data_IF_700226192487
#
_entry.id   IF_700226192487
#
_cell.length_a   1.000
_cell.length_b   1.000
_cell.length_c   1.000
_cell.angle_alpha   90.00
_cell.angle_beta   90.00
_cell.angle_gamma   90.00
#
_symmetry.space_group_name_H-M   'P 1'
#
loop_
_entity.id
_entity.type
_entity.pdbx_description
1 polymer ?
#
# COMPACT_ATOMS: atom_id res chain seq x y z
N UNK A 1 10.59 -24.33 4.07
CA UNK A 1 9.58 -24.99 3.60
C UNK A 1 8.68 -24.22 4.53
N UNK A 2 8.05 -22.80 3.82
CA UNK A 2 6.52 -22.51 4.99
C UNK A 2 5.22 -23.15 4.67
N UNK A 3 4.79 -23.73 5.70
CA UNK A 3 3.72 -24.86 5.66
C UNK A 3 2.59 -23.63 5.42
N UNK A 4 1.30 -24.07 5.13
CA UNK A 4 -0.56 -23.48 4.40
C UNK A 4 -1.07 -23.62 6.03
N UNK A 5 -0.88 -24.03 6.53
CA UNK A 5 -1.85 -24.24 8.02
C UNK A 5 -1.12 -23.02 8.91
N UNK A 6 0.09 -22.98 9.05
CA UNK A 6 0.69 -21.63 9.47
C UNK A 6 0.61 -20.47 9.22
N UNK A 7 0.56 -20.20 7.51
CA UNK A 7 0.61 -19.16 7.31
C UNK A 7 -1.12 -18.82 6.78
N UNK A 8 -2.14 -19.64 7.11
CA UNK A 8 -3.48 -19.32 7.79
C UNK A 8 -3.83 -19.33 8.69
N UNK A 9 -3.18 -19.19 10.03
CA UNK A 9 -3.44 -18.92 11.15
C UNK A 9 -3.99 -17.61 11.46
N UNK A 10 -5.38 -18.34 12.18
CA UNK A 10 -6.70 -17.02 12.31
C UNK A 10 -6.69 -16.06 13.54
N UNK A 11 -5.61 -16.47 14.25
CA UNK A 11 -5.06 -15.79 15.29
C UNK A 11 -5.14 -14.52 15.38
N UNK A 12 -5.30 -13.48 16.46
CA UNK A 12 -5.49 -12.28 16.16
C UNK A 12 -4.16 -11.58 17.07
N UNK A 13 -4.07 -10.41 16.69
CA UNK A 13 -3.15 -10.04 17.77
C UNK A 13 -3.76 -9.29 19.04
N UNK A 14 -4.77 -8.51 18.38
CA UNK A 14 -5.80 -7.96 19.92
C UNK A 14 -6.74 -8.74 20.98
N UNK A 15 -5.83 -10.49 20.40
CA UNK A 15 -7.02 -11.61 21.31
C UNK A 15 -8.26 -11.49 20.32
N UNK A 16 -8.79 -12.65 20.46
CA UNK A 16 -9.97 -13.75 20.24
C UNK A 16 -11.10 -12.43 20.10
N UNK A 17 -11.84 -12.21 18.93
CA UNK A 17 -13.31 -11.67 18.85
C UNK A 17 -14.33 -12.68 19.05
N UNK A 18 -14.65 -12.70 20.68
CA UNK A 18 -15.99 -13.78 20.56
C UNK A 18 -16.79 -13.56 19.67
N UNK A 19 -17.20 -14.64 18.49
CA UNK A 19 -18.50 -14.30 17.22
C UNK A 19 -19.30 -14.84 18.53
N UNK A 20 -20.48 -13.76 17.98
CA UNK A 20 -22.02 -13.97 18.66
C UNK A 20 -22.16 -15.26 18.28
N UNK A 21 -23.52 -16.09 19.38
CA UNK A 21 -23.58 -17.47 19.34
C UNK A 21 -24.33 -17.51 17.43
N UNK A 22 -24.96 -17.30 17.54
CA UNK A 22 -25.31 -17.31 15.97
C UNK A 22 -24.96 -17.38 14.68
N UNK A 23 -23.52 -17.63 14.97
CA UNK A 23 -22.23 -17.84 14.24
C UNK A 23 -21.88 -18.67 14.26
N UNK A 24 -21.90 -19.40 15.38
CA UNK A 24 -20.92 -20.67 15.92
C UNK A 24 -22.00 -21.54 15.24
N UNK A 25 -23.08 -21.14 14.86
CA UNK A 25 -24.10 -22.72 14.31
C UNK A 25 -23.79 -22.62 12.79
N UNK A 26 -22.62 -21.51 11.80
CA UNK A 26 -22.36 -21.61 10.63
C UNK A 26 -21.74 -21.86 10.22
N UNK A 27 -20.89 -22.72 9.58
CA UNK A 27 -19.40 -22.77 9.08
C UNK A 27 -19.22 -21.37 8.39
N UNK A 28 -18.99 -20.16 9.49
CA UNK A 28 -18.18 -18.93 8.43
C UNK A 28 -16.57 -19.05 8.63
N UNK A 29 -16.02 -18.80 7.07
CA UNK A 29 -14.87 -18.24 6.74
C UNK A 29 -13.94 -17.59 7.60
N UNK A 30 -13.29 -17.27 8.50
CA UNK A 30 -12.82 -16.79 9.62
C UNK A 30 -12.54 -15.38 8.92
N UNK A 31 -11.88 -15.47 7.27
CA UNK A 31 -10.79 -14.08 6.67
C UNK A 31 -12.45 -13.17 6.00
N UNK A 32 -13.43 -14.00 5.81
CA UNK A 32 -14.67 -13.06 5.66
C UNK A 32 -15.24 -12.33 6.39
N UNK A 33 -14.76 -12.60 7.73
CA UNK A 33 -14.92 -11.84 9.42
C UNK A 33 -13.91 -10.49 8.78
N UNK A 34 -13.14 -10.93 8.44
CA UNK A 34 -12.03 -9.44 8.84
C UNK A 34 -12.11 -8.77 7.69
N UNK A 35 -12.51 -9.41 6.45
CA UNK A 35 -12.77 -8.47 5.72
C UNK A 35 -14.20 -7.84 5.99
N UNK A 36 -15.27 -8.17 6.78
CA UNK A 36 -16.20 -7.37 6.58
C UNK A 36 -15.78 -5.97 8.01
N UNK A 37 -14.56 -6.33 8.71
CA UNK A 37 -14.32 -5.59 9.84
C UNK A 37 -13.72 -4.59 8.86
N UNK A 38 -13.09 -4.83 7.93
CA UNK A 38 -12.55 -3.48 7.25
C UNK A 38 -13.00 -2.98 6.07
N UNK A 39 -14.24 -3.47 5.72
CA UNK A 39 -14.90 -2.59 4.86
C UNK A 39 -15.69 -1.82 6.17
N UNK A 40 -16.02 -1.96 7.01
CA UNK A 40 -16.76 -1.05 8.15
C UNK A 40 -15.76 -0.13 8.82
N UNK A 41 -14.70 -0.16 8.64
CA UNK A 41 -13.31 0.67 9.42
C UNK A 41 -13.56 2.12 8.94
N UNK A 42 -13.32 2.55 9.91
CA UNK A 42 -13.18 4.38 9.46
C UNK A 42 -11.59 4.52 8.59
N UNK A 43 -10.70 3.82 8.98
CA UNK A 43 -9.59 3.58 8.16
C UNK A 43 -9.82 3.51 6.74
N UNK A 44 -10.53 2.44 6.08
CA UNK A 44 -10.94 2.07 4.84
C UNK A 44 -11.94 3.16 4.24
N UNK A 45 -12.67 3.51 5.11
CA UNK A 45 -13.50 4.93 4.16
C UNK A 45 -13.01 6.10 4.23
N UNK A 46 -11.87 6.16 4.87
CA UNK A 46 -10.81 7.67 4.01
C UNK A 46 -10.02 7.35 2.86
N UNK A 47 -10.24 6.38 2.40
CA UNK A 47 -9.62 6.07 0.65
C UNK A 47 -10.40 6.30 0.16
N UNK A 48 -11.83 7.19 0.14
CA UNK A 48 -12.72 7.60 -0.38
C UNK A 48 -12.45 8.95 -1.35
N UNK A 49 -11.57 9.79 0.04
CA UNK A 49 -11.09 10.89 -0.68
C UNK A 49 -9.70 11.01 -0.55
N UNK A 50 -8.78 9.68 -0.86
CA UNK A 50 -7.71 9.83 -0.98
C UNK A 50 -6.88 9.76 -2.87
N UNK A 51 -6.27 10.52 -3.14
CA UNK A 51 -5.47 10.38 -4.34
C UNK A 51 -5.20 9.02 -5.11
N UNK A 52 -5.61 8.48 -5.96
CA UNK A 52 -5.06 7.53 -6.80
C UNK A 52 -3.63 7.91 -7.59
N UNK A 53 -4.57 8.72 -8.67
CA UNK A 53 -3.31 9.31 -9.63
C UNK A 53 -3.66 11.40 -9.38
N UNK A 54 -4.76 11.70 -9.59
CA UNK A 54 -5.05 12.95 -9.61
C UNK A 54 -5.35 13.67 -8.48
N UNK A 55 -4.95 14.43 -7.81
CA UNK A 55 -5.37 15.16 -6.03
C UNK A 55 -5.77 15.71 -6.68
N UNK A 56 -7.23 16.02 -5.75
CA UNK A 56 -8.29 16.97 -5.16
C UNK A 56 -9.12 16.83 -6.36
N UNK A 57 -9.52 16.40 -7.63
CA UNK A 57 -10.00 15.79 -8.49
C UNK A 57 -11.68 16.10 -7.86
N UNK A 58 -12.31 16.41 -8.48
CA UNK A 58 -13.96 16.67 -8.35
C UNK A 58 -14.82 15.71 -9.12
N UNK A 59 -14.01 15.40 -10.34
CA UNK A 59 -14.82 14.38 -11.14
C UNK A 59 -15.23 13.12 -11.09
N UNK A 60 -16.84 12.75 -10.92
CA UNK A 60 -17.16 11.76 -10.41
C UNK A 60 -16.57 10.10 -11.37
N UNK A 61 -15.84 10.46 -12.32
CA UNK A 61 -15.25 8.94 -12.89
C UNK A 61 -13.92 8.44 -12.71
N UNK A 62 -13.27 9.57 -11.86
CA UNK A 62 -11.51 9.37 -11.16
C UNK A 62 -11.65 8.34 -10.46
N UNK A 63 -10.90 7.62 -10.59
CA UNK A 63 -10.67 6.46 -9.06
C UNK A 63 -10.03 6.96 -8.02
N UNK A 64 -10.71 6.83 -7.22
CA UNK A 64 -10.17 7.48 -5.35
C UNK A 64 -9.69 5.79 -5.06
N UNK A 65 -8.56 6.12 -3.73
CA UNK A 65 -7.53 5.29 -3.33
C UNK A 65 -8.54 3.49 -2.82
N UNK A 66 -10.34 4.37 -2.98
CA UNK A 66 -11.63 3.26 -2.07
C UNK A 66 -11.61 2.10 -2.86
N UNK A 67 -11.99 3.09 -4.60
CA UNK A 67 -12.16 2.16 -5.98
C UNK A 67 -11.26 1.47 -6.19
N UNK A 68 -10.18 1.80 -6.28
CA UNK A 68 -8.31 1.25 -6.66
C UNK A 68 -8.54 -0.02 -5.65
N UNK A 69 -9.00 0.04 -4.35
CA UNK A 69 -8.59 -1.05 -3.67
C UNK A 69 -9.81 -1.99 -4.02
N UNK A 70 -10.97 -1.55 -3.97
CA UNK A 70 -11.95 -2.63 -4.62
C UNK A 70 -11.62 -2.81 -5.93
N UNK A 71 -11.57 -2.70 -6.50
CA UNK A 71 -10.65 -3.41 -8.30
C UNK A 71 -9.49 -3.96 -7.95
N UNK A 72 -8.34 -4.36 -7.27
CA UNK A 72 -7.46 -4.78 -6.54
C UNK A 72 -8.06 -5.99 -5.81
N UNK A 73 -8.92 -5.84 -4.81
CA UNK A 73 -9.49 -6.97 -4.18
C UNK A 73 -10.05 -7.87 -5.18
N UNK A 74 -10.69 -7.16 -6.18
CA UNK A 74 -11.69 -8.34 -7.10
C UNK A 74 -10.33 -9.33 -7.76
N UNK A 75 -9.31 -8.60 -8.34
CA UNK A 75 -8.44 -9.47 -8.68
C UNK A 75 -7.53 -10.51 -8.12
N UNK A 76 -7.32 -9.77 -7.04
CA UNK A 76 -6.41 -10.76 -5.84
C UNK A 76 -7.38 -12.00 -5.33
N UNK A 77 -8.85 -11.61 -5.03
CA UNK A 77 -9.80 -12.67 -4.98
C UNK A 77 -9.72 -13.39 -6.21
N UNK A 78 -9.92 -13.25 -7.41
CA UNK A 78 -9.80 -14.04 -9.08
C UNK A 78 -8.72 -14.45 -8.79
N UNK A 79 -7.72 -14.26 -9.00
CA UNK A 79 -5.91 -14.93 -8.35
C UNK A 79 -6.22 -15.96 -7.77
N UNK A 80 -6.38 -16.04 -6.48
CA UNK A 80 -6.50 -16.92 -6.08
C UNK A 80 -7.14 -18.12 -5.84
N UNK A 81 -8.51 -17.79 -6.42
CA UNK A 81 -9.91 -18.92 -7.29
C UNK A 81 -9.12 -19.72 -8.24
N UNK A 82 -8.16 -18.86 -8.84
CA UNK A 82 -7.35 -19.57 -10.25
C UNK A 82 -7.00 -20.56 -9.78
N UNK A 83 -5.84 -20.15 -8.68
CA UNK A 83 -4.95 -21.25 -8.40
C UNK A 83 -5.75 -22.23 -6.90
N UNK A 84 -6.39 -22.17 -6.78
CA UNK A 84 -7.13 -22.75 -5.76
C UNK A 84 -8.29 -23.84 -6.51
N UNK A 85 -8.93 -23.78 -7.72
CA UNK A 85 -9.89 -24.14 -8.62
C UNK A 85 -9.76 -25.18 -9.27
N UNK A 86 -10.63 -25.74 -9.25
CA UNK A 86 -10.41 -27.60 -9.86
C UNK A 86 -10.34 -27.23 -11.36
N UNK A 87 -11.03 -26.31 -11.68
CA UNK A 87 -10.90 -26.28 -13.46
C UNK A 87 -9.45 -25.62 -13.86
N UNK A 88 -8.77 -25.11 -12.74
CA UNK A 88 -7.69 -24.20 -13.49
C UNK A 88 -6.52 -25.51 -13.58
N UNK A 89 -5.68 -25.06 -15.06
CA UNK A 89 -4.68 -26.04 -15.55
C UNK A 89 -3.25 -25.31 -14.71
N UNK A 90 -3.38 -24.49 -13.68
CA UNK A 90 -2.16 -23.94 -13.08
C UNK A 90 -2.73 -24.48 -11.44
N UNK A 91 -3.29 -24.33 -11.07
CA UNK A 91 -4.04 -24.91 -9.69
C UNK A 91 -3.23 -26.05 -9.31
N UNK A 92 -2.70 -25.85 -7.88
CA UNK A 92 -1.82 -26.75 -7.37
C UNK A 92 -2.82 -28.07 -6.31
N UNK A 93 -2.82 -28.89 -6.93
CA UNK A 93 -3.87 -30.23 -6.09
C UNK A 93 -3.80 -29.67 -4.18
N UNK A 94 -2.83 -29.68 -3.49
CA UNK A 94 -2.60 -29.36 -2.44
C UNK A 94 -3.36 -27.97 -1.63
N UNK A 95 -3.35 -27.03 -2.47
CA UNK A 95 -4.41 -25.58 -2.30
C UNK A 95 -5.58 -25.80 -2.68
N UNK A 96 -6.29 -26.99 -3.08
CA UNK A 96 -7.76 -26.99 -3.28
C UNK A 96 -8.42 -26.61 -1.61
N UNK A 97 -7.58 -27.60 -0.70
CA UNK A 97 -8.28 -27.46 0.30
C UNK A 97 -8.81 -25.83 0.99
N UNK A 98 -7.69 -25.39 -0.04
CA UNK A 98 -8.06 -23.81 1.00
C UNK A 98 -8.77 -23.03 -0.16
N UNK A 99 -9.21 -23.37 -0.97
CA UNK A 99 -10.41 -22.96 -1.94
C UNK A 99 -11.33 -21.73 -1.15
N UNK A 100 -11.56 -21.88 -0.07
CA UNK A 100 -12.34 -20.48 0.50
C UNK A 100 -11.78 -19.95 1.17
N UNK A 101 -10.23 -20.00 1.57
CA UNK A 101 -9.40 -19.32 2.94
C UNK A 101 -8.25 -18.52 1.54
N UNK A 102 -7.74 -18.75 0.83
CA UNK A 102 -6.67 -18.52 -0.15
C UNK A 102 -7.08 -16.77 -0.79
N UNK A 103 -8.28 -17.30 -1.67
CA UNK A 103 -9.07 -16.28 -2.11
C UNK A 103 -9.30 -14.63 -1.38
N UNK A 104 -10.07 -15.47 -0.11
CA UNK A 104 -10.85 -14.17 0.82
C UNK A 104 -9.45 -13.16 1.59
N UNK A 105 -8.45 -14.08 2.16
CA UNK A 105 -7.21 -13.56 2.70
C UNK A 105 -6.94 -12.48 1.38
N UNK A 106 -6.67 -12.97 0.75
CA UNK A 106 -6.05 -12.19 -0.66
C UNK A 106 -6.94 -10.80 -1.02
N UNK A 107 -8.23 -10.94 -0.64
CA UNK A 107 -9.40 -9.92 -0.92
C UNK A 107 -9.14 -9.08 0.22
N UNK A 108 -8.92 -8.98 1.48
CA UNK A 108 -8.38 -8.34 2.19
C UNK A 108 -7.02 -7.49 2.72
N UNK A 109 -6.04 -8.25 1.66
CA UNK A 109 -4.93 -7.58 1.87
C UNK A 109 -4.78 -6.67 0.92
N UNK A 110 -5.45 -7.26 -0.10
CA UNK A 110 -5.69 -6.08 -1.63
C UNK A 110 -6.68 -5.11 -0.70
N UNK A 111 -7.55 -4.69 0.10
CA UNK A 111 -8.37 -4.25 0.48
C UNK A 111 -7.38 -2.72 1.40
N UNK A 112 -6.04 -3.51 1.81
CA UNK A 112 -5.89 -3.32 2.92
C UNK A 112 -4.35 -2.29 2.50
N UNK A 113 -3.80 -2.86 1.29
CA UNK A 113 -2.58 -2.73 0.66
C UNK A 113 -1.62 -1.23 1.02
N UNK A 114 -2.95 -0.20 0.85
CA UNK A 114 -2.47 1.35 0.49
C UNK A 114 -3.12 1.98 1.58
N UNK A 115 -3.28 1.35 2.89
CA UNK A 115 -4.15 2.11 4.19
C UNK A 115 -3.02 2.90 4.56
N UNK A 116 -2.10 2.38 4.43
CA UNK A 116 -1.08 3.28 5.33
C UNK A 116 -0.44 4.82 4.54
N UNK A 117 -1.15 4.59 3.34
CA UNK A 117 -0.46 5.98 2.31
C UNK A 117 -1.19 7.45 3.05
N UNK A 118 -0.09 8.27 3.15
CA UNK A 118 -0.19 9.67 3.89
C UNK A 118 -1.69 10.42 2.66
N UNK A 119 -1.88 11.55 2.76
CA UNK A 119 -2.59 12.66 2.18
C UNK A 119 -1.23 12.54 0.45
N UNK A 120 -1.95 12.63 -0.47
CA UNK A 120 -1.10 12.63 -1.77
C UNK A 120 -0.50 11.45 -1.91
N UNK A 121 -0.64 10.63 -1.72
CA UNK A 121 0.19 8.89 -1.79
C UNK A 121 1.76 9.49 -1.46
N UNK A 122 2.52 8.43 -2.83
CA UNK A 122 3.78 8.71 -2.48
C UNK A 122 4.29 9.78 -2.63
N UNK A 123 4.03 10.83 -2.94
CA UNK A 123 4.55 12.30 -3.33
C UNK A 123 4.48 12.67 -1.73
N UNK A 124 3.13 12.60 -0.55
CA UNK A 124 3.34 12.78 0.23
C UNK A 124 4.17 12.33 1.36
N UNK A 125 4.47 10.51 1.15
CA UNK A 125 5.81 9.68 1.66
C UNK A 125 6.65 10.55 1.71
N UNK A 126 7.27 10.82 0.13
CA UNK A 126 8.81 11.70 -0.07
C UNK A 126 8.58 12.88 1.10
N UNK A 127 7.48 13.79 0.80
CA UNK A 127 7.54 15.12 1.61
C UNK A 127 8.23 14.80 2.98
N UNK A 128 7.36 14.20 3.51
CA UNK A 128 7.75 13.22 5.13
C UNK A 128 8.73 12.87 5.24
N UNK A 129 9.48 12.36 4.54
CA UNK A 129 10.51 11.35 4.77
C UNK A 129 11.76 12.66 4.69
N UNK A 130 11.55 13.69 3.63
CA UNK A 130 12.48 14.79 3.21
C UNK A 130 12.32 15.95 4.12
N UNK A 131 10.93 15.99 5.11
CA UNK A 131 10.87 16.96 5.99
C UNK A 131 12.02 16.90 7.47
N UNK A 132 11.77 15.23 7.49
CA UNK A 132 11.68 14.54 8.73
C UNK A 132 13.70 14.88 8.66
N UNK A 133 14.56 14.52 7.48
CA UNK A 133 15.66 14.91 7.18
C UNK A 133 16.40 16.23 7.20
N UNK A 134 15.63 17.10 7.30
CA UNK A 134 16.25 18.48 8.14
C UNK A 134 15.79 18.40 9.14
N UNK A 135 13.87 18.04 9.50
CA UNK A 135 13.72 18.76 11.24
C UNK A 135 14.55 17.99 12.37
N UNK A 136 15.00 16.53 11.82
CA UNK A 136 15.73 16.19 13.19
C UNK A 136 16.90 16.81 13.67
N UNK A 137 17.78 17.57 12.94
CA UNK A 137 18.95 18.53 12.94
C UNK A 137 18.18 19.87 13.75
N UNK A 138 17.03 19.84 13.30
CA UNK A 138 16.83 22.07 13.29
C UNK A 138 16.33 21.82 14.57
N UNK A 139 15.67 21.04 14.67
CA UNK A 139 14.62 21.27 15.56
C UNK A 139 15.18 20.85 17.14
N UNK A 140 15.27 22.14 18.25
CA UNK A 140 16.02 21.09 19.57
C UNK A 140 14.57 20.65 20.39
N UNK A 141 14.79 19.73 21.20
CA UNK A 141 14.19 19.36 22.24
C UNK A 141 14.91 19.17 23.81
N UNK A 142 14.71 20.03 24.48
CA UNK A 142 15.78 20.19 25.93
C UNK A 142 17.10 20.65 25.72
N UNK A 143 17.13 21.93 24.72
CA UNK A 143 18.46 22.04 24.30
C UNK A 143 19.18 21.29 23.58
N UNK A 144 18.71 20.04 23.05
CA UNK A 144 19.76 19.61 21.63
C UNK A 144 18.54 19.00 20.90
N UNK A 145 19.34 18.89 19.79
CA UNK A 145 18.21 18.16 18.51
C UNK A 145 17.99 17.10 18.38
N UNK A 146 16.51 16.75 17.77
CA UNK A 146 15.78 16.00 17.79
C UNK A 146 16.33 14.33 17.53
N UNK A 147 17.66 14.29 16.92
CA UNK A 147 18.17 13.29 16.40
C UNK A 147 19.18 12.62 17.15
N UNK A 148 19.57 13.34 18.50
CA UNK A 148 20.02 13.23 19.53
C UNK A 148 19.65 12.80 20.52
N UNK A 149 18.16 12.11 20.23
CA UNK A 149 17.14 11.55 21.34
C UNK A 149 16.85 9.99 20.88
N UNK A 150 17.39 10.30 19.81
CA UNK A 150 16.79 8.90 18.42
C UNK A 150 17.80 7.88 18.48
N UNK A 151 17.43 6.34 18.72
CA UNK A 151 18.16 5.37 18.08
C UNK A 151 18.18 6.00 16.63
N UNK A 152 19.93 5.07 15.63
CA UNK A 152 19.65 4.92 14.37
C UNK A 152 18.16 4.62 13.41
N UNK A 153 18.08 3.78 14.24
CA UNK A 153 16.68 3.03 13.22
C UNK A 153 15.43 3.99 13.52
N UNK A 154 14.94 4.67 14.69
CA UNK A 154 13.86 5.61 15.52
C UNK A 154 13.91 7.07 14.00
N UNK A 155 15.25 7.72 14.18
CA UNK A 155 15.63 8.59 12.97
C UNK A 155 15.76 8.30 11.00
N UNK A 156 16.20 6.37 11.03
CA UNK A 156 16.04 6.51 9.85
C UNK A 156 14.27 5.87 9.52
N UNK A 157 13.44 5.98 10.62
CA UNK A 157 12.02 5.45 10.36
C UNK A 157 11.38 6.80 9.83
N UNK A 158 11.58 7.69 10.64
CA UNK A 158 11.10 9.17 10.07
C UNK A 158 11.71 9.82 8.87
N UNK A 159 12.72 9.52 8.65
CA UNK A 159 13.48 9.79 6.99
C UNK A 159 13.38 8.93 5.99
N UNK A 160 12.68 7.95 6.33
CA UNK A 160 12.33 7.14 5.27
C UNK A 160 10.84 6.85 5.39
N UNK A 161 9.98 7.26 5.95
CA UNK A 161 8.30 7.34 6.11
C UNK A 161 8.26 6.37 5.03
N UNK A 162 6.92 5.60 4.95
CA UNK A 162 6.93 4.51 4.07
C UNK A 162 5.63 3.72 4.39
N UNK A 163 4.54 3.98 3.65
CA UNK A 163 2.71 3.77 3.55
C UNK A 163 2.75 1.89 4.08
N UNK A 164 3.46 1.19 3.91
CA UNK A 164 3.49 -0.45 4.15
C UNK A 164 3.96 -0.76 5.66
N UNK A 165 5.08 0.23 5.84
CA UNK A 165 5.36 0.41 7.47
C UNK A 165 4.05 1.10 8.58
N UNK A 166 3.62 1.69 7.87
CA UNK A 166 2.39 2.77 8.39
C UNK A 166 1.33 1.65 8.45
N UNK A 167 0.74 1.17 7.73
CA UNK A 167 0.26 0.56 7.33
C UNK A 167 0.10 -0.74 8.61
N UNK A 168 0.92 -1.55 8.87
CA UNK A 168 1.34 -2.68 10.11
C UNK A 168 1.10 -1.92 11.54
N UNK A 169 1.58 -0.44 11.43
CA UNK A 169 1.86 0.36 12.58
C UNK A 169 0.06 0.23 12.73
N UNK A 170 -1.13 0.67 12.09
CA UNK A 170 -2.53 0.85 12.13
C UNK A 170 -3.25 -0.06 12.33
N UNK A 171 -2.57 -1.08 12.22
CA UNK A 171 -3.12 -2.80 12.42
C UNK A 171 -2.51 -3.09 13.74
N UNK A 172 -1.25 -2.66 14.28
CA UNK A 172 -1.11 -3.32 15.85
C UNK A 172 -1.21 -2.84 16.61
N UNK A 173 -1.93 -1.61 16.06
CA UNK A 173 -2.66 -0.88 17.40
C UNK A 173 -3.85 -1.72 18.02
N UNK A 174 -4.33 -2.64 17.42
CA UNK A 174 -5.57 -3.85 17.70
C UNK A 174 -4.96 -4.53 19.24
N UNK A 175 -3.52 -4.00 19.75
CA UNK A 175 -3.15 -4.57 20.78
C UNK A 175 -3.31 -3.44 22.25
N UNK A 176 -3.45 -2.54 21.85
CA UNK A 176 -4.29 -1.69 22.44
C UNK A 176 -5.64 -1.66 22.65
N UNK A 177 -6.78 -2.49 21.92
CA UNK A 177 -7.98 -1.77 21.98
C UNK A 177 -8.39 -1.23 20.30
N UNK A 178 -7.60 -0.57 20.23
CA UNK A 178 -7.88 0.11 19.18
C UNK A 178 -7.46 -0.42 17.31
N UNK A 179 -7.99 0.48 16.73
CA UNK A 179 -7.70 -0.21 15.18
C UNK A 179 -8.76 -1.15 14.61
N UNK A 180 -7.97 -1.85 13.89
CA UNK A 180 -8.45 -2.92 13.24
C UNK A 180 -7.87 -4.25 13.30
N UNK A 181 -8.72 -5.44 14.15
CA UNK A 181 -8.52 -6.61 14.81
C UNK A 181 -8.08 -7.48 13.86
N UNK A 182 -7.59 -8.09 13.20
CA UNK A 182 -7.39 -9.03 11.90
C UNK A 182 -6.52 -10.15 12.57
N UNK A 183 -6.68 -11.35 11.72
CA UNK A 183 -5.61 -12.53 11.49
C UNK A 183 -4.31 -12.21 11.16
N UNK A 184 -3.54 -13.10 11.91
CA UNK A 184 -2.12 -13.12 11.68
C UNK A 184 -2.07 -13.70 9.94
N UNK A 185 -2.79 -14.52 9.64
CA UNK A 185 -2.55 -14.48 7.68
C UNK A 185 -2.59 -13.53 7.15
N UNK A 186 -3.77 -12.76 7.46
CA UNK A 186 -3.85 -10.74 7.15
C UNK A 186 -2.69 -10.28 6.90
N UNK A 187 -2.58 -10.19 8.42
CA UNK A 187 -0.95 -9.63 8.79
C UNK A 187 -0.11 -9.73 7.97
N UNK A 188 0.51 -11.12 7.69
CA UNK A 188 1.41 -11.36 7.16
C UNK A 188 1.69 -11.06 6.23
N UNK A 189 0.46 -11.38 5.07
CA UNK A 189 0.13 -11.61 4.04
C UNK A 189 0.26 -10.25 3.54
N UNK A 190 0.19 -8.69 4.30
CA UNK A 190 0.26 -7.78 3.84
C UNK A 190 1.68 -6.94 4.11
N UNK A 191 2.73 -8.10 4.89
CA UNK A 191 4.04 -7.88 4.83
C UNK A 191 4.55 -7.57 3.42
N UNK A 192 4.81 -6.75 2.62
CA UNK A 192 5.64 -6.62 1.20
C UNK A 192 6.93 -6.81 1.53
N UNK A 193 7.57 -5.93 2.48
CA UNK A 193 8.84 -5.86 2.75
C UNK A 193 9.01 -6.11 3.96
N UNK A 194 9.55 -7.62 4.56
CA UNK A 194 10.02 -8.30 5.83
C UNK A 194 11.68 -7.33 6.16
N UNK A 195 11.93 -6.49 6.45
CA UNK A 195 12.70 -5.39 6.89
C UNK A 195 12.56 -3.95 7.27
N UNK A 196 13.19 -3.35 8.07
CA UNK A 196 13.37 -2.65 8.66
C UNK A 196 14.15 -0.99 7.96
N UNK A 197 13.89 -0.13 8.25
CA UNK A 197 14.65 1.17 7.78
C UNK A 197 15.93 1.00 7.15
N UNK A 198 16.87 0.78 8.71
CA UNK A 198 18.42 0.55 8.11
C UNK A 198 19.03 -0.79 7.75
N UNK A 199 18.17 -1.45 6.92
CA UNK A 199 18.19 -2.98 6.47
C UNK A 199 17.90 -2.31 5.08
N UNK A 200 17.25 -1.96 4.35
CA UNK A 200 16.21 -1.93 2.96
C UNK A 200 17.39 -1.46 2.40
N UNK A 201 17.34 -1.66 1.05
CA UNK A 201 17.96 -1.59 0.10
C UNK A 201 17.18 -1.59 -1.68
N UNK A 202 17.31 0.26 -2.06
CA UNK A 202 16.37 0.61 -3.32
C UNK A 202 16.16 -0.61 -4.55
N UNK A 203 17.71 -1.06 -4.73
CA UNK A 203 18.28 -1.55 -5.77
C UNK A 203 19.00 -3.20 -5.61
N UNK A 204 18.23 -3.63 -4.07
CA UNK A 204 18.45 -4.73 -4.08
C UNK A 204 18.15 -6.06 -4.94
N UNK A 205 18.64 -6.85 -5.21
CA UNK A 205 18.24 -8.19 -6.50
C UNK A 205 17.06 -8.77 -5.65
N UNK A 206 16.87 -8.69 -4.43
CA UNK A 206 16.03 -9.54 -3.60
C UNK A 206 14.79 -8.64 -3.24
N UNK A 207 13.46 -8.31 -4.11
CA UNK A 207 12.59 -7.31 -4.36
C UNK A 207 11.96 -6.77 -2.82
N UNK A 208 12.37 -8.27 -1.56
CA UNK A 208 11.57 -8.06 -0.74
C UNK A 208 12.13 -6.87 0.18
N UNK A 209 13.65 -6.53 0.01
CA UNK A 209 14.85 -5.65 0.52
C UNK A 209 14.45 -4.04 -0.16
N UNK A 210 13.41 -4.05 -1.18
CA UNK A 210 13.45 -2.72 -1.37
C UNK A 210 12.89 -1.55 -0.95
N UNK A 211 11.93 -1.41 0.35
CA UNK A 211 11.77 -0.82 1.10
C UNK A 211 12.04 -1.63 2.25
N UNK A 212 10.95 -0.65 3.30
CA UNK A 212 11.04 -1.24 4.66
C UNK A 212 9.66 -1.01 4.70
N UNK A 213 8.82 -2.62 5.96
CA UNK A 213 7.28 -2.93 6.18
C UNK A 213 7.61 -2.68 7.23
N UNK A 214 8.62 -2.20 8.60
CA UNK A 214 7.92 -1.97 9.83
C UNK A 214 8.98 -0.96 10.07
N UNK A 215 8.42 0.07 11.54
CA UNK A 215 8.95 0.89 11.94
C UNK A 215 9.37 0.04 13.33
N UNK A 216 10.53 0.60 14.21
CA UNK A 216 11.00 0.41 15.18
C UNK A 216 9.76 0.12 16.65
N UNK A 217 8.65 0.83 16.34
CA UNK A 217 7.52 0.79 17.15
C UNK A 217 7.43 -0.75 17.10
N UNK A 218 7.05 -1.30 15.68
CA UNK A 218 6.44 -2.54 15.52
C UNK A 218 7.41 -3.89 15.38
N UNK A 219 8.24 -3.95 15.89
CA UNK A 219 9.49 -4.24 15.54
C UNK A 219 9.32 -6.03 16.32
N UNK A 220 8.22 -5.88 17.51
CA UNK A 220 7.76 -6.87 18.45
C UNK A 220 6.64 -7.41 17.43
N UNK A 221 5.84 -6.64 16.95
CA UNK A 221 4.60 -7.15 16.36
C UNK A 221 4.83 -7.68 15.22
N UNK A 222 5.88 -7.42 14.27
CA UNK A 222 6.52 -7.99 13.12
C UNK A 222 7.21 -9.04 13.21
N UNK A 223 7.72 -9.20 14.44
CA UNK A 223 8.69 -10.96 15.08
C UNK A 223 7.12 -11.94 14.95
N UNK A 224 6.12 -11.18 16.36
CA UNK A 224 4.96 -12.02 16.56
C UNK A 224 4.55 -12.56 15.12
N UNK A 225 4.04 -12.00 14.00
CA UNK A 225 3.30 -12.03 12.96
C UNK A 225 4.64 -12.99 12.16
N UNK A 226 5.29 -13.17 11.66
CA UNK A 226 6.80 -13.81 10.65
C UNK A 226 6.72 -15.09 11.93
N UNK A 227 6.71 -14.79 13.23
CA UNK A 227 7.35 -16.11 14.12
C UNK A 227 5.68 -17.43 13.78
N UNK A 228 4.90 -16.55 14.06
CA UNK A 228 3.07 -17.48 14.13
C UNK A 228 3.14 -18.05 12.98
N UNK A 229 3.41 -17.39 11.71
CA UNK A 229 3.25 -17.77 10.46
C UNK A 229 4.22 -18.55 9.97
N UNK A 230 5.40 -18.52 10.34
CA UNK A 230 6.17 -19.84 10.24
C UNK A 230 7.14 -19.09 9.04
N UNK A 231 7.03 -17.53 8.97
CA UNK A 231 7.66 -17.18 7.46
C UNK A 231 9.37 -16.99 7.69
N UNK A 232 9.61 -17.87 7.39
CA UNK A 232 11.19 -17.57 7.67
C UNK A 232 11.97 -19.40 6.49
N UNK A 233 12.95 -18.81 5.78
CA UNK A 233 13.81 -19.29 5.18
C UNK A 233 14.41 -20.53 5.18
N UNK A 234 15.48 -21.41 5.05
CA UNK A 234 16.07 -22.26 6.08
C UNK A 234 17.50 -21.91 6.00
N UNK A 235 17.88 -20.16 5.85
CA UNK A 235 18.75 -19.88 6.34
C UNK A 235 17.85 -18.87 7.79
N UNK A 236 16.99 -19.04 8.44
CA UNK A 236 16.57 -18.19 9.51
C UNK A 236 15.86 -16.68 8.96
N UNK A 237 16.23 -16.33 8.04
CA UNK A 237 15.82 -15.25 7.14
C UNK A 237 14.25 -15.27 7.30
N UNK A 238 13.75 -14.00 7.56
CA UNK A 238 12.17 -13.77 7.04
C UNK A 238 12.01 -13.72 5.80
N UNK A 239 11.13 -14.41 5.46
CA UNK A 239 10.75 -14.40 3.64
C UNK A 239 9.06 -13.62 3.75
N UNK A 240 8.80 -13.32 2.44
CA UNK A 240 7.14 -12.70 2.19
C UNK A 240 6.57 -14.11 2.27
N UNK A 241 5.17 -13.97 3.00
CA UNK A 241 4.01 -14.56 3.26
C UNK A 241 3.76 -15.11 0.95
N UNK A 242 3.55 -15.94 0.67
CA UNK A 242 3.27 -16.59 -0.21
C UNK A 242 2.34 -15.57 -0.93
N UNK A 243 1.23 -15.24 -0.45
CA UNK A 243 0.10 -14.56 -0.94
C UNK A 243 0.37 -13.00 -1.57
N UNK A 244 1.41 -12.34 -0.85
CA UNK A 244 2.10 -11.33 -1.00
C UNK A 244 2.76 -10.91 -2.42
N UNK A 245 2.80 -11.67 -3.11
CA UNK A 245 3.56 -12.04 -4.66
C UNK A 245 2.36 -11.77 -5.29
N UNK A 246 1.06 -12.67 -5.41
CA UNK A 246 -0.47 -12.82 -5.94
C UNK A 246 -0.91 -11.40 -5.94
N UNK A 247 -0.80 -11.06 -4.62
CA UNK A 247 -1.43 -9.43 -3.88
C UNK A 247 -0.94 -8.02 -5.09
N UNK A 248 0.36 -8.53 -5.05
CA UNK A 248 1.40 -7.37 -5.69
C UNK A 248 1.25 -7.37 -7.06
N UNK A 249 0.95 -8.74 -7.04
CA UNK A 249 0.66 -8.90 -9.06
C UNK A 249 -0.89 -8.02 -9.23
N UNK A 250 -1.65 -8.93 -8.34
CA UNK A 250 -2.95 -7.81 -8.48
C UNK A 250 -3.07 -6.06 -9.22
N UNK A 251 -2.19 -5.99 -7.87
CA UNK A 251 -1.96 -4.03 -7.87
C UNK A 251 -1.52 -3.33 -9.08
N UNK A 252 -0.47 -4.39 -9.62
CA UNK A 252 0.30 -3.84 -10.85
C UNK A 252 -1.14 -4.50 -12.09
N UNK A 253 -1.75 -5.26 -12.00
CA UNK A 253 -2.76 -5.97 -13.10
C UNK A 253 -3.96 -4.31 -13.10
N UNK A 254 -4.06 -4.05 -11.71
CA UNK A 254 -5.13 -3.24 -11.59
C UNK A 254 -4.85 -1.61 -12.04
N UNK A 255 -3.30 -1.14 -11.64
CA UNK A 255 -2.62 -0.27 -11.76
C UNK A 255 -2.51 0.40 -13.09
N UNK A 256 -2.04 -1.04 -13.73
CA UNK A 256 -1.64 -0.32 -15.26
C UNK A 256 -2.61 -0.24 -16.18
N UNK A 257 -3.57 -1.07 -16.01
CA UNK A 257 -4.71 -0.80 -16.66
C UNK A 257 -6.04 0.26 -16.26
N UNK A 258 -6.54 0.30 -15.12
CA UNK A 258 -7.04 1.30 -14.26
C UNK A 258 -7.06 2.63 -14.79
N UNK A 259 -5.59 3.19 -14.77
CA UNK A 259 -5.14 4.46 -14.68
C UNK A 259 -5.11 4.68 -15.98
N UNK A 260 -4.84 3.91 -16.78
CA UNK A 260 -5.20 4.29 -18.28
C UNK A 260 -6.30 4.97 -19.20
N UNK A 261 -7.47 4.04 -18.51
CA UNK A 261 -8.75 4.21 -18.47
C UNK A 261 -9.15 5.95 -17.94
N UNK A 262 -8.59 6.42 -16.47
CA UNK A 262 -8.95 7.24 -16.15
C UNK A 262 -8.18 8.26 -17.07
N UNK A 263 -6.99 8.04 -17.68
CA UNK A 263 -6.40 9.20 -18.11
C UNK A 263 -6.91 9.56 -19.88
N UNK A 264 -8.08 8.34 -20.25
CA UNK A 264 -8.72 8.36 -21.34
C UNK A 264 -9.42 9.32 -21.21
N UNK A 265 -10.33 9.23 -20.18
CA UNK A 265 -11.71 9.99 -19.45
C UNK A 265 -11.42 11.30 -19.33
N UNK A 266 -9.82 11.54 -18.89
CA UNK A 266 -9.78 13.11 -18.74
C UNK A 266 -9.03 13.50 -19.95
N UNK A 267 -9.03 12.81 -21.23
CA UNK A 267 -8.70 13.34 -22.62
C UNK A 267 -7.35 13.92 -22.01
N UNK A 268 -5.98 12.93 -21.55
CA UNK A 268 -4.66 13.45 -21.42
C UNK A 268 -4.24 12.76 -22.56
N UNK A 269 -4.42 11.64 -23.48
CA UNK A 269 -4.28 11.59 -25.03
C UNK A 269 -5.39 10.64 -25.63
N UNK A 270 -5.18 10.72 -26.89
CA UNK A 270 -6.16 10.31 -27.72
C UNK A 270 -5.82 8.69 -27.89
N UNK A 271 -7.17 7.75 -28.53
CA UNK A 271 -6.54 6.45 -28.82
C UNK A 271 -5.32 6.56 -29.95
N UNK A 272 -5.21 7.16 -30.80
CA UNK A 272 -4.23 7.25 -31.85
C UNK A 272 -2.87 7.90 -31.50
N UNK A 273 -2.96 8.38 -30.50
CA UNK A 273 -1.42 8.79 -29.60
C UNK A 273 -1.37 7.78 -28.37
N UNK A 274 -1.99 6.73 -27.82
CA UNK A 274 -1.85 5.69 -27.37
C UNK A 274 -1.45 4.82 -27.94
N UNK A 275 -2.00 4.28 -29.24
CA UNK A 275 -1.68 3.16 -30.49
C UNK A 275 -0.09 3.62 -30.48
N UNK A 276 0.08 5.25 -31.23
CA UNK A 276 1.21 5.34 -31.68
C UNK A 276 2.66 5.02 -30.72
N UNK A 277 2.20 5.51 -29.24
CA UNK A 277 3.18 5.60 -27.95
C UNK A 277 3.48 3.67 -27.74
N UNK A 278 2.45 2.84 -27.54
CA UNK A 278 2.34 1.95 -27.28
C UNK A 278 3.66 0.59 -28.18
N UNK A 279 3.10 1.62 -30.25
CA UNK A 279 3.89 0.90 -31.15
C UNK A 279 5.57 1.63 -31.00
N UNK A 280 5.47 2.76 -30.45
CA UNK A 280 7.16 2.94 -30.14
C UNK A 280 7.93 2.62 -29.12
N UNK A 281 7.09 1.70 -28.24
CA UNK A 281 7.87 0.99 -27.16
C UNK A 281 7.71 -0.17 -27.71
N UNK A 282 7.61 -1.04 -28.13
CA UNK A 282 7.17 -2.47 -29.21
C UNK A 282 8.45 -2.56 -30.12
N UNK A 283 8.54 -1.27 -31.02
CA UNK A 283 9.18 -1.20 -32.14
C UNK A 283 10.65 -1.20 -31.60
N UNK A 284 10.97 -0.01 -30.71
CA UNK A 284 12.43 0.01 -30.08
C UNK A 284 12.52 -0.98 -28.93
N UNK A 285 12.35 -2.17 -28.65
CA UNK A 285 12.15 -3.29 -27.85
C UNK A 285 13.40 -4.40 -28.68
N UNK A 286 14.37 -4.90 -28.11
CA UNK A 286 15.27 -5.75 -28.64
C UNK A 286 14.37 -7.38 -28.46
N UNK A 287 12.91 -7.24 -28.32
CA UNK A 287 12.62 -8.44 -28.23
C UNK A 287 12.20 -8.81 -29.90
N UNK A 288 12.86 -10.23 -29.80
CA UNK A 288 12.53 -11.04 -31.06
C UNK A 288 10.85 -11.02 -31.63
N UNK A 289 10.69 -10.06 -32.08
CA UNK A 289 9.08 -9.95 -32.47
C UNK A 289 8.65 -10.94 -33.65
N UNK A 290 7.84 -12.11 -33.57
CA UNK A 290 7.26 -13.05 -34.60
C UNK A 290 7.48 -14.63 -33.75
N UNK A 291 7.37 -14.73 -32.73
CA UNK A 291 6.67 -16.23 -32.00
C UNK A 291 5.09 -15.58 -32.30
N UNK A 292 4.81 -16.78 -32.36
CA UNK A 292 3.17 -16.71 -32.26
C UNK A 292 2.48 -16.48 -30.55
N UNK A 293 3.59 -16.27 -29.76
CA UNK A 293 3.56 -16.05 -27.97
C UNK A 293 3.89 -14.60 -28.13
N UNK A 294 4.26 -14.04 -29.07
CA UNK A 294 4.40 -12.37 -28.84
C UNK A 294 3.13 -11.72 -28.46
N UNK A 295 2.72 -11.71 -26.95
CA UNK A 295 1.35 -11.02 -26.52
C UNK A 295 1.20 -9.62 -26.52
N UNK A 296 2.16 -9.03 -26.30
CA UNK A 296 2.21 -7.61 -26.55
C UNK A 296 2.07 -6.77 -28.47
N UNK A 297 2.41 -7.56 -29.30
CA UNK A 297 2.31 -7.27 -30.84
C UNK A 297 0.72 -7.81 -30.84
N UNK A 298 0.26 -8.95 -30.45
CA UNK A 298 -0.79 -9.37 -30.55
C UNK A 298 -2.37 -8.49 -30.25
N UNK A 299 -1.65 -8.11 -28.51
CA UNK A 299 -2.62 -7.16 -28.11
C UNK A 299 -2.89 -5.53 -28.52
N UNK A 300 -1.90 -5.01 -29.06
CA UNK A 300 -1.70 -4.19 -30.11
C UNK A 300 -2.54 -4.30 -31.17
N UNK A 301 -2.43 -5.49 -32.03
CA UNK A 301 -3.30 -5.59 -33.54
C UNK A 301 -4.75 -5.98 -33.42
N UNK A 302 -5.22 -6.38 -32.12
CA UNK A 302 -6.57 -6.57 -31.64
C UNK A 302 -7.32 -5.30 -31.81
N UNK A 303 -6.44 -4.07 -30.66
CA UNK A 303 -7.08 -2.93 -30.34
C UNK A 303 -7.27 -2.23 -31.49
N UNK A 304 -5.98 -2.51 -32.43
CA UNK A 304 -6.15 -1.79 -34.04
C UNK A 304 -7.69 -1.93 -35.09
N UNK A 305 -7.79 -3.63 -35.09
CA UNK A 305 -8.27 -4.21 -35.95
C UNK A 305 -9.80 -3.71 -35.21
N UNK A 306 -10.11 -3.64 -34.04
CA UNK A 306 -11.42 -3.42 -33.17
C UNK A 306 -11.74 -2.14 -33.29
N UNK A 307 -10.55 -1.14 -33.50
CA UNK A 307 -11.03 0.55 -33.70
C UNK A 307 -11.49 0.22 -34.80
N UNK A 308 -10.82 -0.45 -35.94
CA UNK A 308 -11.23 0.31 -37.49
C UNK A 308 -12.33 -0.29 -37.72
N UNK A 309 -13.07 -1.85 -37.19
CA UNK A 309 -14.12 -1.80 -37.65
C UNK A 309 -15.47 -1.30 -36.95
N UNK A 310 -15.37 -0.56 -36.00
CA UNK A 310 -16.28 0.12 -35.83
C UNK A 310 -16.17 1.64 -35.58
N UNK A 311 -17.39 2.22 -35.06
CA UNK A 311 -17.75 3.81 -35.41
C UNK A 311 -16.98 4.19 -34.50
N UNK A 312 -15.83 6.06 -34.79
CA UNK A 312 -15.46 6.07 -33.95
C UNK A 312 -15.83 7.00 -32.45
N UNK A 313 -17.10 7.09 -32.25
CA UNK A 313 -17.62 7.34 -31.19
C UNK A 313 -17.95 5.73 -30.14
N UNK A 314 -17.41 4.48 -30.86
CA UNK A 314 -17.56 3.67 -29.82
C UNK A 314 -16.04 3.32 -29.30
N UNK A 315 -15.11 4.30 -29.32
CA UNK A 315 -13.86 3.91 -29.00
C UNK A 315 -13.20 3.62 -28.21
N UNK A 316 -13.57 4.62 -26.86
CA UNK A 316 -13.70 4.06 -25.32
C UNK A 316 -14.41 3.46 -25.00
N UNK A 317 -15.44 2.82 -25.22
CA UNK A 317 -15.60 1.13 -25.19
C UNK A 317 -14.75 -0.15 -25.69
N UNK A 318 -14.77 0.23 -26.60
CA UNK A 318 -13.78 -0.52 -27.66
C UNK A 318 -12.41 -0.67 -26.69
N UNK A 319 -11.83 0.28 -25.99
CA UNK A 319 -10.78 0.37 -25.82
C UNK A 319 -10.84 -0.18 -24.00
N UNK A 320 -11.92 0.38 -23.49
CA UNK A 320 -12.20 -0.55 -22.19
C UNK A 320 -12.31 -1.98 -22.24
N UNK A 321 -13.14 -2.68 -23.25
CA UNK A 321 -13.07 -3.92 -23.39
C UNK A 321 -11.98 -4.27 -23.95
N UNK A 322 -10.67 -4.28 -24.51
CA UNK A 322 -9.64 -4.43 -24.56
C UNK A 322 -8.50 -4.30 -23.64
N UNK A 323 -8.93 -3.45 -22.25
CA UNK A 323 -8.12 -3.52 -21.07
C UNK A 323 -8.64 -4.24 -20.36
N UNK A 324 -9.72 -5.16 -20.16
CA UNK A 324 -10.21 -6.30 -19.62
C UNK A 324 -9.80 -7.60 -20.02
N UNK A 325 -9.76 -7.48 -21.03
CA UNK A 325 -8.71 -8.84 -21.94
C UNK A 325 -7.24 -8.70 -21.71
N UNK A 326 -6.72 -7.50 -21.54
CA UNK A 326 -5.25 -7.39 -20.88
C UNK A 326 -5.04 -7.99 -20.04
N UNK A 327 -5.82 -7.31 -19.15
CA UNK A 327 -6.34 -7.77 -17.59
C UNK A 327 -6.13 -9.56 -17.19
N UNK A 328 -7.07 -10.12 -18.00
CA UNK A 328 -7.36 -11.71 -18.02
C UNK A 328 -5.74 -12.65 -18.33
N UNK A 329 -4.94 -11.92 -19.49
CA UNK A 329 -3.72 -12.43 -19.75
C UNK A 329 -2.91 -12.09 -18.64
N UNK A 330 -2.75 -10.83 -18.49
CA UNK A 330 -1.98 -10.72 -16.79
C UNK A 330 -2.35 -11.80 -15.87
N UNK A 331 -3.42 -11.75 -15.52
CA UNK A 331 -3.50 -12.71 -14.65
C UNK A 331 -3.28 -14.04 -14.65
N UNK A 332 -3.56 -14.69 -15.63
CA UNK A 332 -3.48 -15.77 -16.54
C UNK A 332 -1.65 -15.91 -15.89
N UNK A 333 -0.77 -15.00 -16.54
CA UNK A 333 0.50 -14.99 -16.54
C UNK A 333 0.84 -15.16 -15.21
N UNK A 334 0.39 -14.49 -13.95
CA UNK A 334 0.65 -14.32 -12.75
C UNK A 334 0.70 -15.70 -11.77
N UNK A 335 -0.88 -16.23 -12.39
CA UNK A 335 -1.09 -17.87 -11.50
C UNK A 335 0.06 -18.63 -12.11
N UNK A 336 0.24 -18.84 -13.71
CA UNK A 336 1.78 -19.49 -14.47
C UNK A 336 2.97 -19.22 -13.10
N UNK A 337 2.75 -18.02 -13.28
CA UNK A 337 4.16 -17.83 -12.80
C UNK A 337 4.48 -18.43 -11.55
N UNK A 338 3.41 -17.98 -10.24
CA UNK A 338 3.49 -18.52 -9.21
C UNK A 338 3.49 -20.21 -8.82
N UNK A 339 2.52 -20.74 -10.22
CA UNK A 339 2.47 -22.43 -10.30
C UNK A 339 3.78 -22.71 -10.09
N UNK A 340 4.53 -22.03 -11.40
CA UNK A 340 6.13 -23.01 -11.80
C UNK A 340 7.05 -22.41 -10.77
N UNK A 341 6.93 -21.00 -9.90
CA UNK A 341 8.35 -21.07 -9.24
C UNK A 341 7.50 -21.10 -7.61
N UNK A 342 6.58 -22.28 -7.54
CA UNK A 342 5.95 -22.15 -6.26
C UNK A 342 6.42 -22.99 -5.17
N UNK A 343 7.58 -23.78 -5.16
CA UNK A 343 8.42 -24.32 -4.46
C UNK A 343 9.65 -23.05 -3.77
N UNK A 344 9.67 -22.38 -4.83
CA UNK A 344 11.26 -21.43 -4.41
C UNK A 344 10.48 -20.46 -3.57
N UNK A 345 9.15 -19.94 -4.03
CA UNK A 345 8.31 -19.31 -3.25
C UNK A 345 8.23 -19.62 -1.44
N UNK A 346 7.46 -21.12 -1.55
CA UNK A 346 7.41 -21.78 -0.48
C UNK A 346 8.62 -22.05 0.79
N UNK A 347 9.81 -22.02 -0.26
CA UNK A 347 11.76 -22.27 0.57
C UNK A 347 11.99 -20.65 0.94
N UNK A 348 10.96 -19.55 0.50
CA UNK A 348 11.99 -18.28 0.56
C UNK A 348 13.04 -17.98 -0.45
N UNK A 349 13.22 -18.52 -1.51
CA UNK A 349 14.33 -18.28 -1.80
C UNK A 349 13.38 -17.61 -3.27
N UNK A 350 12.60 -17.27 -3.72
CA UNK A 350 12.02 -16.68 -5.16
C UNK A 350 11.86 -14.57 -5.07
N UNK A 351 12.93 -14.66 -5.29
CA UNK A 351 13.70 -12.86 -5.05
C UNK A 351 12.66 -12.23 -5.89
N UNK A 352 12.17 -12.45 -7.27
CA UNK A 352 11.73 -11.40 -8.09
C UNK A 352 10.49 -11.68 -7.96
N UNK A 353 9.25 -10.42 -8.80
CA UNK A 353 7.91 -10.23 -9.39
C UNK A 353 7.45 -11.12 -9.99
N UNK A 354 6.49 -11.75 -9.57
CA UNK A 354 5.63 -12.52 -10.79
C UNK A 354 5.53 -12.39 -12.24
N UNK A 355 5.69 -11.01 -12.57
CA UNK A 355 6.13 -10.91 -13.86
C UNK A 355 7.62 -11.33 -14.40
N UNK A 356 8.17 -11.09 -13.79
CA UNK A 356 9.59 -11.12 -14.45
C UNK A 356 10.07 -12.45 -15.01
N UNK A 357 10.60 -12.25 -16.31
CA UNK A 357 10.51 -13.21 -17.04
C UNK A 357 9.49 -14.48 -17.68
N UNK A 358 8.46 -13.55 -17.46
CA UNK A 358 7.51 -14.03 -18.06
C UNK A 358 7.63 -13.41 -19.56
N UNK A 359 6.10 -13.83 -20.42
CA UNK A 359 6.00 -13.44 -21.92
C UNK A 359 5.28 -12.25 -21.75
N UNK A 360 4.45 -11.95 -20.66
CA UNK A 360 3.45 -10.54 -20.47
C UNK A 360 4.19 -9.69 -19.29
N UNK A 361 5.65 -10.16 -19.19
CA UNK A 361 6.70 -8.79 -18.42
C UNK A 361 6.51 -7.25 -19.43
N UNK A 362 6.78 -7.74 -20.57
CA UNK A 362 7.16 -6.39 -21.02
C UNK A 362 5.64 -5.77 -21.75
N UNK A 363 4.16 -6.43 -21.44
CA UNK A 363 3.47 -5.80 -22.15
C UNK A 363 2.61 -5.18 -20.58
N UNK A 364 3.16 -5.55 -19.45
CA UNK A 364 2.83 -5.10 -18.22
C UNK A 364 3.91 -3.27 -17.91
N UNK A 365 4.89 -3.36 -18.54
CA UNK A 365 6.25 -2.36 -18.48
C UNK A 365 5.30 -1.57 -19.82
N UNK A 366 4.91 -1.88 -20.66
CA UNK A 366 4.74 -0.52 -21.87
C UNK A 366 3.63 -0.19 -21.09
N UNK A 367 2.09 -0.81 -20.38
CA UNK A 367 1.78 -0.12 -19.81
C UNK A 367 1.71 0.73 -18.83
N UNK A 368 2.60 0.14 -18.33
CA UNK A 368 3.21 1.13 -16.63
C UNK A 368 3.73 2.69 -17.21
N UNK A 369 4.93 2.35 -18.50
CA UNK A 369 5.62 3.45 -19.07
C UNK A 369 4.05 4.37 -19.59
N UNK A 370 3.21 4.10 -20.77
CA UNK A 370 2.48 5.00 -21.18
C UNK A 370 1.68 5.62 -20.00
N UNK A 371 1.17 5.30 -18.51
CA UNK A 371 0.82 5.69 -17.63
C UNK A 371 1.53 6.79 -17.25
N UNK A 372 2.51 6.16 -16.92
CA UNK A 372 3.84 7.28 -16.66
C UNK A 372 3.73 8.62 -17.32
N UNK A 373 4.21 8.37 -18.91
CA UNK A 373 4.13 9.49 -19.76
C UNK A 373 2.93 10.27 -19.71
N UNK A 374 1.64 9.88 -20.11
CA UNK A 374 0.24 10.39 -20.01
C UNK A 374 -0.09 10.85 -18.63
N UNK A 375 -0.05 10.76 -17.51
CA UNK A 375 -0.81 10.64 -16.32
C UNK A 375 0.07 11.00 -15.22
N UNK A 376 1.23 10.70 -14.98
CA UNK A 376 1.60 11.05 -13.95
C UNK A 376 2.41 12.17 -14.02
N UNK A 377 3.24 12.31 -15.50
CA UNK A 377 4.07 13.85 -15.79
C UNK A 377 3.00 14.69 -15.99
N UNK A 378 1.73 14.82 -16.28
CA UNK A 378 0.69 15.99 -16.41
C UNK A 378 1.23 16.86 -15.98
N UNK A 379 1.25 17.82 -16.62
CA UNK A 379 0.96 19.49 -15.80
C UNK A 379 -0.39 19.36 -14.45
N UNK A 380 -0.93 19.05 -14.52
CA UNK A 380 -2.23 18.95 -13.58
C UNK A 380 -1.87 18.38 -12.50
N UNK A 381 -1.30 17.31 -12.56
CA UNK A 381 -0.42 16.50 -11.40
C UNK A 381 0.32 17.17 -10.86
N UNK A 382 1.33 17.68 -12.07
CA UNK A 382 2.28 18.60 -10.86
C UNK A 382 2.17 19.88 -10.26
N UNK A 383 1.08 20.52 -10.79
CA UNK A 383 0.83 21.95 -9.99
C UNK A 383 -0.28 21.48 -8.46
N UNK A 384 -0.65 20.19 -8.28
CA UNK A 384 -1.10 19.67 -6.93
C UNK A 384 -0.25 19.66 -6.20
N UNK A 385 0.78 18.81 -6.68
CA UNK A 385 2.15 18.29 -5.87
C UNK A 385 2.92 19.54 -5.23
N UNK A 386 3.36 20.32 -5.90
CA UNK A 386 3.87 21.79 -5.53
C UNK A 386 2.56 22.29 -4.24
N UNK A 387 1.49 22.25 -4.10
CA UNK A 387 0.03 22.68 -3.51
C UNK A 387 0.62 21.28 -2.14
N UNK A 388 0.71 20.40 -2.36
CA UNK A 388 1.23 19.24 -1.31
C UNK A 388 2.42 19.26 -0.60
N UNK A 389 3.32 20.03 -1.21
CA UNK A 389 4.70 20.03 -0.18
C UNK A 389 4.56 21.17 0.64
N UNK A 390 3.38 22.84 0.22
CA UNK A 390 3.11 23.29 1.36
C UNK A 390 2.22 22.83 2.16
N UNK A 391 0.92 22.22 2.53
CA UNK A 391 0.06 21.11 3.37
C UNK A 391 1.20 20.46 4.14
N UNK A 392 1.78 19.60 3.42
CA UNK A 392 2.57 18.73 4.37
C UNK A 392 3.72 19.26 5.12
N UNK A 393 4.23 20.02 4.79
CA UNK A 393 5.43 20.77 5.36
C UNK A 393 4.78 21.56 6.28
N UNK A 394 3.92 22.13 6.17
CA UNK A 394 3.03 23.29 7.01
C UNK A 394 2.50 22.47 8.77
N UNK A 395 1.66 21.08 8.18
CA UNK A 395 1.42 20.60 9.06
C UNK A 395 2.02 20.00 10.23
N UNK A 396 3.12 19.48 9.42
CA UNK A 396 4.39 18.58 10.37
C UNK A 396 4.92 19.11 11.50
N UNK A 397 5.74 20.82 11.16
CA UNK A 397 5.67 21.24 11.31
C UNK A 397 5.61 22.33 12.87
N UNK A 398 3.74 22.36 12.47
CA UNK A 398 2.94 22.47 13.54
C UNK A 398 2.36 21.70 14.20
N UNK A 399 2.34 20.27 13.89
CA UNK A 399 2.09 18.95 15.28
C UNK A 399 3.04 18.67 15.14
N UNK A 400 4.14 18.62 15.20
CA UNK A 400 5.34 18.10 15.71
C UNK A 400 6.11 18.90 16.53
N UNK A 401 5.90 20.48 16.56
CA UNK A 401 6.42 21.12 17.45
C UNK A 401 5.19 20.54 18.79
N UNK A 402 3.61 20.58 18.70
CA UNK A 402 2.26 21.07 19.75
C UNK A 402 3.10 19.55 20.54
N UNK A 403 3.61 18.49 20.15
CA UNK A 403 3.43 17.03 20.50
C UNK A 403 4.81 16.96 21.49
N UNK A 404 5.87 17.58 21.15
CA UNK A 404 7.03 17.74 21.46
C UNK A 404 6.97 17.68 23.45
N UNK A 405 6.48 18.66 23.73
CA UNK A 405 6.05 18.81 25.15
C UNK A 405 4.46 18.13 25.77
N UNK A 406 3.55 17.95 25.01
CA UNK A 406 2.30 17.24 25.16
C UNK A 406 2.45 16.41 26.56
N UNK A 407 2.98 15.97 27.13
CA UNK A 407 3.28 15.09 28.32
C UNK A 407 3.65 15.60 29.39
N UNK A 408 2.83 16.03 30.14
CA UNK A 408 3.23 16.77 31.84
C UNK A 408 5.10 16.15 32.34
N UNK A 409 4.95 14.80 32.08
CA UNK A 409 6.20 14.37 32.55
C UNK A 409 7.38 15.10 32.28
N UNK A 410 7.54 15.27 30.73
CA UNK A 410 8.59 15.89 30.27
C UNK A 410 8.78 17.77 30.28
N UNK A 411 7.75 17.98 30.37
CA UNK A 411 7.77 19.53 30.88
C UNK A 411 8.34 19.88 32.33
N UNK A 412 9.49 20.91 31.68
CA UNK A 412 10.28 22.04 31.91
C UNK A 412 9.80 23.52 32.49
N UNK A 413 10.07 24.39 33.64
CA UNK A 413 9.90 25.69 33.09
C UNK A 413 9.83 26.39 32.06
N UNK A 414 11.18 26.04 31.50
CA UNK A 414 11.66 26.75 30.11
C UNK A 414 11.30 25.61 28.92
N UNK A 415 10.53 24.92 29.15
CA UNK A 415 10.27 23.90 27.87
C UNK A 415 8.42 23.46 28.21
N UNK A 416 7.63 23.71 27.58
CA UNK A 416 6.68 23.57 27.34
C UNK A 416 5.81 23.91 26.16
N UNK A 417 4.39 23.47 26.52
CA UNK A 417 3.76 23.56 24.49
C UNK A 417 3.18 25.45 25.35
N UNK A 418 3.66 26.12 23.89
CA UNK A 418 3.24 27.39 23.76
C UNK A 418 1.75 27.64 23.75
N UNK A 419 0.70 28.64 23.59
CA UNK A 419 -0.52 28.71 23.17
C UNK A 419 -1.18 28.21 22.15
N UNK A 420 0.15 28.29 21.21
CA UNK A 420 -0.64 27.99 19.17
C UNK A 420 -0.42 26.45 19.64
N UNK A 421 0.27 25.46 20.23
CA UNK A 421 0.76 24.19 20.08
C UNK A 421 -0.70 23.64 21.28
N UNK A 422 -0.75 23.99 22.20
CA UNK A 422 -1.91 23.68 23.18
C UNK A 422 -3.12 23.07 21.97
N UNK A 423 -3.33 24.47 20.95
CA UNK A 423 -4.22 24.53 19.71
C UNK A 423 -4.23 23.46 19.11
N UNK A 424 -3.52 23.19 18.68
CA UNK A 424 -3.12 22.30 17.86
C UNK A 424 -3.32 21.07 18.20
N UNK A 425 -3.03 20.45 19.49
CA UNK A 425 -3.16 19.74 20.08
C UNK A 425 -4.47 19.23 19.85
N UNK A 426 -5.27 20.09 20.13
CA UNK A 426 -7.03 20.29 20.69
C UNK A 426 -7.56 19.57 19.53
N UNK A 427 -7.05 20.28 18.51
CA UNK A 427 -7.37 19.74 16.72
C UNK A 427 -7.42 18.28 16.35
N UNK A 428 -6.02 17.68 16.68
CA UNK A 428 -5.54 16.70 16.74
C UNK A 428 -6.45 15.27 17.74
N UNK A 429 -6.67 14.50 17.03
CA UNK A 429 -8.21 13.48 17.80
C UNK A 429 -7.38 13.04 18.58
N UNK A 430 -8.09 13.24 20.06
CA UNK A 430 -7.68 12.24 21.52
C UNK A 430 -6.77 11.11 21.38
N UNK A 431 -7.65 10.28 20.54
CA UNK A 431 -7.12 8.77 20.52
C UNK A 431 -5.66 8.77 20.03
N UNK A 432 -4.85 9.05 19.25
CA UNK A 432 -3.71 9.70 18.66
C UNK A 432 -2.87 9.50 19.87
N UNK A 433 -2.65 10.41 21.12
CA UNK A 433 -2.41 10.52 22.31
C UNK A 433 -2.48 9.65 22.94
N UNK A 434 -4.01 8.75 22.89
CA UNK A 434 -4.29 7.98 23.75
C UNK A 434 -3.56 6.75 23.38
N UNK A 435 -3.18 6.33 22.38
CA UNK A 435 -2.27 5.17 21.79
C UNK A 435 -0.79 5.30 22.17
N UNK A 436 -0.64 6.51 21.83
CA UNK A 436 1.11 7.00 22.27
C UNK A 436 0.92 6.82 23.94
N UNK A 437 0.07 7.65 24.84
CA UNK A 437 0.14 6.86 26.40
C UNK A 437 0.45 5.33 26.76
N UNK A 438 -0.51 4.69 25.69
CA UNK A 438 -0.82 3.22 25.84
C UNK A 438 0.50 2.35 25.80
N UNK A 439 1.47 2.96 25.07
CA UNK A 439 2.20 2.48 23.98
C UNK A 439 3.95 2.88 25.02
N UNK A 440 4.06 3.72 25.57
CA UNK A 440 5.03 4.49 26.57
C UNK A 440 5.81 3.49 27.51
N UNK A 441 6.80 3.76 27.11
CA UNK A 441 8.27 3.03 27.79
C UNK A 441 8.46 3.46 28.90
N UNK A 442 8.39 5.04 28.92
CA UNK A 442 9.41 5.43 30.37
C UNK A 442 10.30 5.97 29.82
N UNK A 443 10.91 5.71 28.69
CA UNK A 443 12.62 6.27 27.85
C UNK A 443 12.55 7.42 27.32
N UNK A 444 12.52 8.31 27.29
CA UNK A 444 12.24 9.80 27.16
C UNK A 444 12.69 9.94 25.76
N UNK A 445 13.83 9.12 25.02
CA UNK A 445 14.05 9.04 23.61
C UNK A 445 13.17 8.24 22.99
N UNK A 446 12.48 7.06 23.32
CA UNK A 446 11.49 5.97 22.86
C UNK A 446 10.15 6.92 22.62
N UNK A 447 9.73 7.22 24.26
CA UNK A 447 8.54 8.17 24.48
C UNK A 447 8.18 9.55 23.49
N UNK A 448 9.60 10.23 23.02
CA UNK A 448 9.53 11.00 22.08
C UNK A 448 9.22 10.54 20.65
N UNK A 449 9.99 9.59 20.44
CA UNK A 449 9.67 8.70 19.16
C UNK A 449 8.28 8.53 18.48
N UNK A 450 7.26 7.98 19.67
CA UNK A 450 6.00 7.64 19.44
C UNK A 450 5.58 9.05 19.52
N UNK A 451 5.32 9.67 20.18
CA UNK A 451 4.88 11.27 20.08
C UNK A 451 5.19 11.63 18.24
N UNK A 452 6.32 11.92 17.89
CA UNK A 452 6.39 11.99 16.82
C UNK A 452 5.57 11.13 15.51
N UNK A 453 5.71 9.69 15.72
CA UNK A 453 4.72 8.70 15.59
C UNK A 453 3.45 8.69 15.39
N UNK A 454 3.02 9.69 16.59
CA UNK A 454 1.03 9.63 16.57
C UNK A 454 0.99 10.86 15.65
N UNK A 455 2.12 11.87 15.42
CA UNK A 455 2.09 12.89 14.22
C UNK A 455 1.45 12.32 13.09
N UNK A 456 2.59 11.66 12.86
CA UNK A 456 2.37 10.77 11.17
C UNK A 456 1.60 9.71 11.01
N UNK A 457 0.97 9.41 12.69
CA UNK A 457 -0.59 8.46 12.23
C UNK A 457 -1.78 9.37 11.78
N UNK A 458 -1.67 10.71 12.52
CA UNK A 458 -2.49 11.57 12.51
C UNK A 458 -2.89 11.98 11.00
N UNK A 459 -1.53 12.40 10.45
CA UNK A 459 -0.71 12.71 8.98
C UNK A 459 -1.35 11.80 7.66
N UNK A 460 -0.75 10.63 8.18
CA UNK A 460 -1.42 9.77 7.66
C UNK A 460 -2.83 9.19 7.05
N UNK A 461 -3.41 9.53 8.56
CA UNK A 461 -4.67 8.91 8.38
C UNK A 461 -5.71 9.92 8.29
N UNK A 462 -5.22 11.23 7.32
CA UNK A 462 -5.83 12.36 7.13
C UNK A 462 -6.29 12.03 5.11
N UNK A 463 -7.41 12.26 4.81
CA UNK A 463 -7.86 12.68 4.12
C UNK A 463 -7.52 14.29 2.40
N UNK A 464 -7.16 13.97 1.33
CA UNK A 464 -6.56 15.21 0.81
C UNK A 464 -7.34 16.26 1.22
N UNK A 465 -8.72 16.46 1.14
CA UNK A 465 -9.31 16.79 1.27
C UNK A 465 -9.85 17.94 2.89
N UNK A 466 -8.96 16.58 3.56
CA UNK A 466 -9.16 17.38 5.22
C UNK A 466 -7.65 18.01 5.63
N UNK A 467 -6.18 17.45 4.76
CA UNK A 467 -5.27 17.88 4.70
C UNK A 467 -5.66 19.42 4.00
N UNK A 468 -6.01 19.93 3.09
CA UNK A 468 -6.14 20.68 2.61
C UNK A 468 -6.93 21.82 3.35
N UNK A 469 -7.85 21.85 3.83
CA UNK A 469 -8.85 22.13 4.82
C UNK A 469 -8.29 23.03 5.68
N UNK A 470 -7.86 21.85 6.82
CA UNK A 470 -6.88 21.91 7.56
C UNK A 470 -6.09 23.17 7.78
N UNK A 471 -5.26 23.03 6.67
CA UNK A 471 -4.02 23.67 5.91
C UNK A 471 -4.81 25.76 5.75
N UNK A 472 -5.87 25.77 4.96
CA UNK A 472 -6.55 26.89 4.76
C UNK A 472 -6.71 27.09 6.16
N UNK A 473 -8.30 26.76 6.71
CA UNK A 473 -8.39 27.38 8.23
C UNK A 473 -6.93 28.00 9.30
N UNK A 474 -6.09 27.05 9.13
CA UNK A 474 -4.88 27.65 9.90
C UNK A 474 -3.67 28.94 9.45
N UNK A 475 -4.79 28.75 7.98
CA UNK A 475 -3.71 30.16 7.43
C UNK A 475 -4.42 31.10 7.30
N UNK A 476 -5.73 31.03 7.92
CA UNK A 476 -6.78 32.29 7.29
C UNK A 476 -7.48 32.35 5.95
N UNK A 477 -7.27 31.00 5.59
CA UNK A 477 -8.18 31.60 4.04
C UNK A 477 -9.16 30.69 3.72
N UNK A 478 -10.36 31.62 3.81
CA UNK A 478 -12.18 30.93 3.16
C UNK A 478 -11.88 30.67 2.16
#
# INVERSE_FOLDING_TARGET
MMEWNALLSTEKLGGETALPEVFARFPVNPFEIDYNHLINSASFRRLLDKTQVFPLDKGDFVRTRLTHSIEVSTVARQLGMMLTGDTSQYAKEELRRYRMEIPSVLACVALLHDLGNPPFGHFGEALIGEWFSSALDRIQYKNKPLRAWLTPQMASDLEHFEGNAQALRLLAKSRFGSGINLSMAVMGALLKYPTDSCHFRRNDPDVKLHKLGYFAAEADVFRRVTDTLGMHGADGAVCRHPLTYLMEAADDIAYATADLEDALSKHLFTLEEFIACYRSFYDASAIEPKSAQDYTHRLLLELEDALRAAPPEDGAHIFHAWLLQARYWLMNAAVYSFSYHYKDIMDGTFRNELFDGTNHAFTLHVLKEITARFAYDSRAVLRLELAAESIVTFLLEKYVSAVLYCDKAYQTPDAKPTSADRKYLVTMPERHLQDYRAARTGDEGTDLYLRILAVTDYLSGMTDGYARTLYRDACGIT
#
